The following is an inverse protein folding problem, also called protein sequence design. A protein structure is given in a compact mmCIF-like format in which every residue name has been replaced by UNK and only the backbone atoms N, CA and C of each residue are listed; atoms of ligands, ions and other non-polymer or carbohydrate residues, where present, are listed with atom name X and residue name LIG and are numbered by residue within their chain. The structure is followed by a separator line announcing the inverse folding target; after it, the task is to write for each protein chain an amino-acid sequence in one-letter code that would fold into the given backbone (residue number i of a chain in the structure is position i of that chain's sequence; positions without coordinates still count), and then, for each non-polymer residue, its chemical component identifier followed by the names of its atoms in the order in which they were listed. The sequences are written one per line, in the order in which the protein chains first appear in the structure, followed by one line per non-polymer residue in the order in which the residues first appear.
data_IF_759571020223
#
_entry.id   IF_759571020223
#
_cell.length_a   1.000
_cell.length_b   1.000
_cell.length_c   1.000
_cell.angle_alpha   90.00
_cell.angle_beta   90.00
_cell.angle_gamma   90.00
#
_symmetry.space_group_name_H-M   'P 1'
#
loop_
_entity.id
_entity.type
_entity.pdbx_description
1 polymer ?
#
# COMPACT_ATOMS: atom_id res chain seq x y z
N UNK A 1 21.40 -9.08 -0.55
CA UNK A 1 20.09 -9.48 -1.10
C UNK A 1 18.76 -9.67 -1.31
N UNK A 2 18.37 -7.84 -1.66
CA UNK A 2 16.98 -7.43 -1.77
C UNK A 2 16.24 -8.25 -2.59
N UNK A 3 15.72 -9.39 -1.95
CA UNK A 3 14.79 -10.42 -2.77
C UNK A 3 13.27 -9.60 -2.80
N UNK A 4 12.69 -9.33 -3.69
CA UNK A 4 11.67 -8.64 -3.86
C UNK A 4 10.69 -9.90 -3.73
N UNK A 5 9.63 -10.08 -2.94
CA UNK A 5 8.69 -10.91 -2.36
C UNK A 5 7.39 -9.99 -2.64
N UNK A 6 6.66 -11.59 -3.13
CA UNK A 6 4.88 -10.65 -3.79
C UNK A 6 3.68 -10.59 -3.01
N UNK A 7 2.97 -9.54 -2.76
CA UNK A 7 1.86 -9.30 -1.57
C UNK A 7 1.62 -11.07 -1.44
N UNK A 8 1.56 -11.60 -2.06
CA UNK A 8 0.66 -13.04 -1.66
C UNK A 8 1.24 -14.00 -0.69
N UNK A 9 2.51 -13.90 -0.95
CA UNK A 9 4.08 -14.34 -0.32
C UNK A 9 4.08 -13.97 1.40
N UNK A 10 3.62 -12.24 1.88
CA UNK A 10 3.64 -11.67 2.62
C UNK A 10 2.70 -12.45 4.03
N UNK A 11 3.62 -12.90 5.38
CA UNK A 11 2.97 -13.15 6.48
C UNK A 11 3.17 -12.56 7.82
N UNK A 12 2.48 -12.18 8.58
CA UNK A 12 2.58 -11.28 9.91
C UNK A 12 4.11 -11.62 10.50
N UNK A 13 4.67 -12.68 9.98
CA UNK A 13 5.87 -13.13 10.28
C UNK A 13 7.32 -12.77 9.11
N UNK A 14 6.78 -12.42 8.19
CA UNK A 14 7.68 -11.52 7.75
C UNK A 14 8.57 -10.32 8.21
N UNK A 15 9.74 -10.25 7.91
CA UNK A 15 10.39 -9.34 8.60
C UNK A 15 11.00 -8.31 7.43
N UNK A 16 11.95 -7.53 7.07
CA UNK A 16 12.94 -7.21 6.44
C UNK A 16 12.66 -7.38 4.50
N UNK A 17 11.38 -6.92 4.61
CA UNK A 17 10.73 -7.37 2.95
C UNK A 17 10.81 -6.17 1.84
N UNK A 18 11.03 -6.22 0.63
CA UNK A 18 10.76 -5.03 0.20
C UNK A 18 9.84 -5.69 -0.99
N UNK A 19 8.70 -5.13 -1.32
CA UNK A 19 7.62 -5.41 -2.64
C UNK A 19 7.38 -4.43 -3.26
N UNK A 20 7.54 -4.90 -5.19
CA UNK A 20 7.41 -3.75 -6.08
C UNK A 20 5.64 -4.21 -6.19
N UNK A 21 5.06 -3.08 -5.67
CA UNK A 21 3.73 -2.36 -5.91
C UNK A 21 3.05 -1.34 -6.85
N UNK A 22 1.97 -0.97 -7.59
CA UNK A 22 1.40 -0.28 -7.83
C UNK A 22 0.28 0.22 -6.97
N UNK A 23 -0.01 1.38 -6.81
CA UNK A 23 -0.91 2.24 -6.15
C UNK A 23 -2.26 2.05 -7.06
N UNK A 24 -3.70 1.01 -6.31
CA UNK A 24 -4.74 1.03 -7.23
C UNK A 24 -5.65 1.99 -6.59
N UNK A 25 -5.11 2.50 -5.40
CA UNK A 25 -6.66 3.42 -4.53
C UNK A 25 -6.10 4.12 -3.44
N UNK A 26 -6.42 5.02 -3.04
CA UNK A 26 -6.60 5.76 -2.01
C UNK A 26 -7.34 6.55 -2.05
N UNK A 27 -8.12 5.88 -0.27
CA UNK A 27 -9.01 6.42 0.41
C UNK A 27 -8.62 7.29 1.92
N UNK A 28 -8.96 8.29 1.84
CA UNK A 28 -8.91 9.24 2.89
C UNK A 28 -8.57 10.58 2.04
N UNK A 29 -7.95 12.00 3.29
CA UNK A 29 -7.77 11.50 4.56
C UNK A 29 -9.12 11.75 5.81
N UNK A 30 -9.26 10.12 6.03
CA UNK A 30 -10.43 10.19 7.20
C UNK A 30 -9.90 10.09 8.68
N UNK A 31 -10.66 10.66 10.14
CA UNK A 31 -10.32 10.98 11.08
C UNK A 31 -11.11 9.67 12.23
N UNK A 32 -10.07 9.47 12.98
CA UNK A 32 -10.94 7.47 13.72
C UNK A 32 -11.71 8.17 14.37
N UNK A 33 -12.14 8.00 14.59
CA UNK A 33 -13.71 8.47 15.41
C UNK A 33 -13.08 8.00 17.02
N UNK A 34 -12.02 7.13 17.57
CA UNK A 34 -11.96 6.85 18.89
C UNK A 34 -10.48 7.88 19.32
N UNK A 35 -9.47 8.17 18.43
CA UNK A 35 -8.59 9.07 19.03
C UNK A 35 -8.30 10.36 18.20
N UNK A 36 -9.06 10.23 17.08
CA UNK A 36 -9.26 12.12 16.26
C UNK A 36 -7.86 12.06 15.33
N UNK A 37 -7.06 10.53 14.98
CA UNK A 37 -6.01 10.34 14.15
C UNK A 37 -6.50 10.47 12.98
N UNK A 38 -5.91 11.40 11.86
CA UNK A 38 -6.10 11.25 10.34
C UNK A 38 -5.36 10.42 10.15
N UNK A 39 -6.29 9.41 9.12
CA UNK A 39 -4.99 8.49 8.08
C UNK A 39 -5.35 8.11 7.01
N UNK A 40 -4.66 8.23 5.83
CA UNK A 40 -5.13 7.69 4.82
C UNK A 40 -5.05 6.17 4.47
N UNK A 41 -5.99 5.48 3.92
CA UNK A 41 -5.82 4.04 3.31
C UNK A 41 -5.45 3.64 1.84
N UNK A 42 -4.52 3.25 1.30
CA UNK A 42 -3.76 2.85 -0.01
C UNK A 42 -4.40 1.12 0.25
N UNK A 43 -4.77 1.24 -1.09
CA UNK A 43 -4.46 -0.19 -2.40
C UNK A 43 -3.62 -0.23 -3.03
N UNK A 44 -2.98 -1.37 -2.19
CA UNK A 44 -1.61 -1.49 -3.59
C UNK A 44 -2.05 -3.02 -3.72
N UNK A 45 -1.01 -2.85 -5.54
CA UNK A 45 -1.19 -4.29 -6.31
C UNK A 45 0.22 -4.78 -6.35
N UNK A 46 0.59 -6.03 -6.74
CA UNK A 46 1.81 -6.05 -7.00
C UNK A 46 2.09 -6.06 -8.45
N UNK A 47 3.11 -5.06 -8.71
CA UNK A 47 3.25 -4.14 -10.06
C UNK A 47 3.70 -6.07 -11.34
N UNK A 48 2.74 -6.03 -11.81
CA UNK A 48 2.42 -6.97 -12.61
C UNK A 48 4.00 -7.20 -13.77
N UNK A 49 4.73 -7.91 -14.29
CA UNK A 49 5.57 -8.07 -15.37
C UNK A 49 4.25 -8.30 -16.61
N UNK A 50 4.09 -7.68 -17.79
CA UNK A 50 3.75 -7.46 -19.18
C UNK A 50 3.43 -9.07 -19.31
N UNK A 51 3.92 -9.89 -19.20
CA UNK A 51 3.92 -11.57 -19.62
C UNK A 51 2.97 -12.43 -18.60
N UNK A 52 2.46 -12.34 -17.85
CA UNK A 52 1.64 -13.30 -16.85
C UNK A 52 0.26 -12.63 -16.87
N UNK A 53 -0.89 -12.44 -17.04
CA UNK A 53 -2.29 -12.12 -16.87
C UNK A 53 -2.50 -12.99 -15.34
N UNK A 54 -2.21 -12.43 -14.19
CA UNK A 54 -2.24 -12.87 -13.01
C UNK A 54 -3.37 -12.74 -12.74
N UNK A 55 -4.57 -13.65 -13.35
CA UNK A 55 -6.54 -13.96 -13.00
C UNK A 55 -6.21 -13.53 -11.16
N UNK A 56 -5.89 -13.71 -10.38
CA UNK A 56 -5.95 -12.93 -8.75
C UNK A 56 -4.62 -11.81 -8.24
N UNK A 57 -5.29 -10.64 -8.49
CA UNK A 57 -4.88 -9.64 -8.19
C UNK A 57 -5.06 -9.46 -6.83
N UNK A 58 -3.79 -9.54 -6.34
CA UNK A 58 -3.06 -9.66 -4.58
C UNK A 58 -3.36 -8.28 -4.17
N UNK A 59 -3.97 -7.81 -3.60
CA UNK A 59 -4.44 -6.75 -2.98
C UNK A 59 -3.92 -6.64 -1.39
N UNK A 60 -3.27 -5.28 -1.05
CA UNK A 60 -3.09 -5.17 0.95
C UNK A 60 -3.25 -3.87 0.43
N UNK A 61 -3.85 -3.50 2.03
CA UNK A 61 -4.21 -2.15 2.57
C UNK A 61 -3.18 -1.67 3.55
N UNK A 62 -2.59 -0.52 3.12
CA UNK A 62 -1.83 0.08 4.08
C UNK A 62 -2.12 1.61 5.01
N UNK A 63 -2.28 1.74 6.03
CA UNK A 63 -2.91 3.25 6.17
C UNK A 63 -1.76 4.00 6.96
N UNK A 64 -1.48 5.27 6.53
CA UNK A 64 -0.71 6.11 6.51
C UNK A 64 -0.92 6.86 7.80
N UNK A 65 -0.39 7.18 8.66
CA UNK A 65 -0.56 8.54 9.48
C UNK A 65 0.09 9.58 9.43
N UNK A 66 1.22 9.55 8.57
CA UNK A 66 1.97 11.12 8.28
C UNK A 66 1.25 11.95 7.58
N UNK A 67 1.18 13.43 8.41
CA UNK A 67 0.58 14.16 8.61
C UNK A 67 1.14 15.03 7.11
N UNK A 68 2.20 15.03 6.38
CA UNK A 68 2.55 15.34 5.75
C UNK A 68 1.70 14.84 4.17
N UNK A 69 1.90 13.38 4.11
CA UNK A 69 1.19 12.95 2.94
C UNK A 69 -0.21 13.24 3.11
N UNK A 70 -0.66 13.04 4.19
CA UNK A 70 -2.28 13.26 4.62
C UNK A 70 -2.79 14.56 4.45
N UNK A 71 -1.95 15.49 4.25
CA UNK A 71 -2.56 17.16 3.69
C UNK A 71 -2.30 17.29 2.51
N UNK A 72 -1.56 16.22 2.05
CA UNK A 72 -1.59 16.36 0.39
C UNK A 72 -2.75 15.32 -0.47
N UNK A 73 -3.34 14.43 0.30
CA UNK A 73 -4.33 13.54 0.08
C UNK A 73 -3.52 12.44 -0.61
N UNK A 74 -2.63 11.90 -0.18
CA UNK A 74 -1.20 11.03 -1.05
C UNK A 74 -0.96 11.39 -2.24
N UNK A 75 -1.12 12.62 -2.71
CA UNK A 75 -0.78 13.14 -4.24
C UNK A 75 0.67 12.88 -4.08
N UNK A 76 1.59 13.19 -2.90
CA UNK A 76 3.32 13.03 -3.04
C UNK A 76 3.51 11.61 -3.18
N UNK A 77 2.51 10.90 -3.35
CA UNK A 77 2.78 9.10 -3.44
C UNK A 77 3.05 8.74 -5.10
N UNK A 78 1.82 9.55 -5.81
CA UNK A 78 1.84 9.03 -6.80
C UNK A 78 2.69 9.87 -8.16
N UNK A 79 3.87 10.60 -7.67
CA UNK A 79 5.00 11.24 -7.97
C UNK A 79 6.38 10.47 -8.38
#
# INVERSE_FOLDING_TARGET
MEQNIRICELTPQSSDWICKTQIVDICGPTESKEKKLKYLNMILQDKQEPIVMDIFKHTFTFTIWDQTIMDNQGNKLLQ
#
